data_IF_547511049715
#
_entry.id   IF_547511049715
#
_cell.length_a   1.000
_cell.length_b   1.000
_cell.length_c   1.000
_cell.angle_alpha   90.00
_cell.angle_beta   90.00
_cell.angle_gamma   90.00
#
_symmetry.space_group_name_H-M   'P 1'
#
loop_
_entity.id
_entity.type
_entity.pdbx_description
1 polymer ?
#
# COMPACT_ATOMS: atom_id res chain seq x y z
N UNK A 1 8.03 13.52 7.76
CA UNK A 1 9.55 13.13 6.81
C UNK A 1 8.78 12.18 6.18
N UNK A 2 9.14 11.74 5.32
CA UNK A 2 8.68 10.90 4.32
C UNK A 2 9.66 9.47 4.11
N UNK A 3 9.10 8.34 4.62
CA UNK A 3 10.23 7.07 5.22
C UNK A 3 9.31 5.95 4.98
N UNK A 4 9.76 4.97 4.63
CA UNK A 4 8.93 3.48 4.68
C UNK A 4 9.45 2.79 5.50
N UNK A 5 8.39 2.54 6.99
CA UNK A 5 8.36 1.89 8.15
C UNK A 5 8.17 0.75 8.25
N UNK A 6 7.89 -0.49 7.49
CA UNK A 6 6.99 -1.45 7.32
C UNK A 6 6.93 -1.98 6.34
N UNK A 7 6.50 -3.72 6.41
CA UNK A 7 6.30 -4.19 4.84
C UNK A 7 5.46 -4.98 5.09
N UNK A 8 4.39 -5.33 4.36
CA UNK A 8 3.99 -6.45 4.82
C UNK A 8 3.84 -7.49 3.25
N UNK A 9 3.13 -8.96 3.74
CA UNK A 9 3.27 -9.74 2.43
C UNK A 9 2.21 -9.87 1.62
N UNK A 10 1.92 -9.30 0.47
CA UNK A 10 1.06 -9.51 -0.80
C UNK A 10 0.35 -11.04 -0.47
N UNK A 11 -1.38 -10.61 -0.19
CA UNK A 11 -1.56 -12.03 -0.06
C UNK A 11 -3.06 -12.32 -1.41
N UNK A 12 -3.32 -11.33 -1.83
CA UNK A 12 -4.61 -11.09 -3.07
C UNK A 12 -4.89 -9.66 -3.14
N UNK A 13 -5.39 -9.71 -4.77
CA UNK A 13 -5.85 -8.44 -4.83
C UNK A 13 -7.49 -8.51 -6.27
N UNK A 14 -8.37 -7.83 -5.45
CA UNK A 14 -9.61 -8.72 -5.74
C UNK A 14 -10.39 -6.99 -6.30
N UNK A 15 -11.07 -7.05 -7.65
CA UNK A 15 -11.37 -6.06 -8.21
C UNK A 15 -13.24 -6.51 -8.37
N UNK A 16 -14.05 -5.35 -7.63
CA UNK A 16 -15.58 -5.84 -7.95
C UNK A 16 -16.21 -4.20 -7.31
N UNK A 17 -17.81 -4.41 -7.47
CA UNK A 17 -18.69 -3.82 -6.95
C UNK A 17 -18.00 -3.30 -5.23
N UNK A 18 -18.07 -1.97 -4.85
CA UNK A 18 -17.78 -1.21 -3.81
C UNK A 18 -18.42 -1.54 -2.41
N UNK A 19 -19.89 -2.12 -2.60
CA UNK A 19 -20.41 -1.89 -1.94
C UNK A 19 -20.41 -3.84 -1.19
N UNK A 20 -19.90 -4.61 -1.80
CA UNK A 20 -19.84 -5.88 -2.02
C UNK A 20 -18.44 -6.32 -1.36
N UNK A 21 -17.77 -5.50 -2.03
CA UNK A 21 -16.11 -5.35 -1.21
C UNK A 21 -15.52 -4.81 0.03
N UNK A 22 -16.56 -3.63 0.45
CA UNK A 22 -16.58 -3.09 1.49
C UNK A 22 -17.59 -4.13 2.92
N UNK A 23 -18.52 -5.22 2.54
CA UNK A 23 -18.74 -5.82 3.17
C UNK A 23 -18.08 -6.91 3.65
N UNK A 24 -17.22 -7.14 2.60
CA UNK A 24 -16.43 -9.08 2.69
C UNK A 24 -15.29 -8.15 3.83
N UNK A 25 -14.54 -7.19 3.47
CA UNK A 25 -13.25 -6.40 3.28
C UNK A 25 -12.82 -5.39 4.57
N UNK A 26 -14.11 -4.54 4.71
CA UNK A 26 -14.16 -3.12 5.36
C UNK A 26 -13.78 -2.88 6.49
N UNK A 27 -13.95 -4.32 7.00
CA UNK A 27 -13.40 -4.22 8.44
C UNK A 27 -11.72 -4.43 8.90
N UNK A 28 -10.92 -5.00 7.86
CA UNK A 28 -9.89 -5.10 7.56
C UNK A 28 -8.93 -3.91 6.95
N UNK A 29 -9.87 -2.50 6.61
CA UNK A 29 -9.19 -1.27 5.91
C UNK A 29 -8.98 -0.41 7.28
N UNK A 30 -8.22 0.66 6.77
CA UNK A 30 -8.42 1.57 7.85
C UNK A 30 -9.11 2.57 8.21
N UNK A 31 -10.09 2.38 7.08
CA UNK A 31 -11.14 3.48 7.45
C UNK A 31 -12.36 3.45 8.11
N UNK A 32 -12.55 3.73 9.12
CA UNK A 32 -13.45 3.63 10.20
C UNK A 32 -15.22 3.51 9.99
N UNK A 33 -15.53 3.80 8.58
CA UNK A 33 -17.11 3.63 8.20
C UNK A 33 -17.15 3.44 6.56
N UNK A 34 -18.41 2.89 6.53
CA UNK A 34 -18.83 2.87 5.18
C UNK A 34 -18.90 4.32 4.55
N UNK A 35 -19.51 5.10 5.11
CA UNK A 35 -19.78 6.85 4.23
C UNK A 35 -17.87 7.43 4.40
N UNK A 36 -17.39 6.71 5.15
CA UNK A 36 -15.62 7.54 4.75
C UNK A 36 -15.35 6.39 3.76
N UNK A 37 -15.35 5.68 3.44
CA UNK A 37 -15.22 4.78 2.36
C UNK A 37 -15.76 5.07 1.01
N UNK A 38 -17.23 5.61 1.15
CA UNK A 38 -18.09 6.08 -0.25
C UNK A 38 -17.37 7.49 -0.29
N UNK A 39 -16.89 8.33 0.28
CA UNK A 39 -16.43 9.34 0.19
C UNK A 39 -15.11 9.39 -0.20
N UNK A 40 -13.72 8.51 -0.10
CA UNK A 40 -12.58 7.93 -0.34
C UNK A 40 -12.80 8.06 -1.75
N UNK A 41 -13.83 6.94 -2.05
CA UNK A 41 -13.86 6.75 -3.48
C UNK A 41 -14.33 7.52 -4.50
N UNK A 42 -14.91 8.58 -4.29
CA UNK A 42 -15.07 9.80 -5.21
C UNK A 42 -15.61 9.40 -6.58
N UNK A 43 -17.19 8.66 -6.03
CA UNK A 43 -18.31 8.04 -6.40
C UNK A 43 -17.50 6.91 -7.61
N UNK A 44 -16.56 6.41 -7.78
CA UNK A 44 -16.36 5.08 -7.80
C UNK A 44 -16.92 3.78 -7.49
N UNK A 45 -17.32 2.97 -8.33
CA UNK A 45 -18.25 1.90 -8.39
C UNK A 45 -17.58 0.76 -8.10
N UNK A 46 -16.59 0.52 -9.32
CA UNK A 46 -15.58 -0.68 -8.87
C UNK A 46 -14.13 0.08 -8.61
N UNK A 47 -13.96 -0.85 -7.68
CA UNK A 47 -12.53 -0.72 -6.91
C UNK A 47 -12.13 -2.18 -6.71
N UNK A 48 -10.69 -1.44 -6.12
CA UNK A 48 -9.59 -2.86 -6.48
C UNK A 48 -9.31 -2.92 -4.39
N UNK A 49 -9.71 -4.26 -3.90
CA UNK A 49 -8.93 -4.36 -2.56
C UNK A 49 -7.25 -5.04 -2.53
N UNK A 50 -6.13 -4.42 -2.06
CA UNK A 50 -5.07 -5.26 -2.41
C UNK A 50 -4.57 -5.42 -0.90
N UNK A 51 -4.79 -6.86 -0.50
CA UNK A 51 -4.69 -7.49 0.88
C UNK A 51 -3.25 -8.21 1.00
N UNK A 52 -3.01 -7.96 2.64
CA UNK A 52 -1.29 -7.69 3.01
C UNK A 52 -1.71 -8.93 4.70
N UNK A 53 -0.63 -9.37 4.65
CA UNK A 53 -0.66 -9.96 5.56
C UNK A 53 1.21 -9.80 6.29
N UNK A 54 1.04 -10.13 8.03
CA UNK A 54 2.38 -10.74 8.45
C UNK A 54 3.24 -8.91 8.27
N UNK A 55 2.59 -8.27 8.65
CA UNK A 55 2.91 -6.76 8.49
C UNK A 55 4.11 -6.47 9.93
N UNK A 56 5.01 -6.53 9.60
CA UNK A 56 6.49 -6.56 10.17
C UNK A 56 7.27 -4.77 10.28
N UNK A 57 7.46 -4.31 10.99
CA UNK A 57 8.19 -2.32 11.30
C UNK A 57 9.45 -3.07 11.07
N UNK A 58 9.87 -2.01 10.03
CA UNK A 58 11.36 -2.12 10.54
C UNK A 58 11.93 -1.23 11.49
N UNK A 59 13.04 -1.61 11.61
CA UNK A 59 13.39 -1.14 12.85
C UNK A 59 14.53 0.18 12.73
N UNK A 60 15.05 0.32 11.85
CA UNK A 60 15.53 1.25 10.72
C UNK A 60 14.60 1.72 9.39
N UNK A 61 13.67 3.24 9.43
CA UNK A 61 13.25 2.97 8.32
C UNK A 61 13.86 3.45 7.74
N UNK A 62 13.28 3.15 6.01
CA UNK A 62 13.52 3.28 4.85
C UNK A 62 13.59 5.19 4.60
N UNK A 63 15.37 5.61 4.72
CA UNK A 63 14.76 7.35 4.36
C UNK A 63 14.63 7.57 2.93
N UNK A 64 13.68 8.65 2.25
CA UNK A 64 13.74 9.51 1.12
C UNK A 64 14.88 9.39 0.49
N UNK A 65 15.89 9.89 1.49
CA UNK A 65 17.51 9.69 0.18
C UNK A 65 18.00 8.38 -0.29
N UNK A 66 17.71 7.20 0.58
CA UNK A 66 17.99 6.04 0.50
C UNK A 66 17.10 5.27 -0.97
N UNK A 67 16.14 6.01 -0.73
CA UNK A 67 14.84 5.13 -1.66
C UNK A 67 15.11 5.76 -3.27
N UNK A 68 15.86 7.11 -3.04
CA UNK A 68 16.12 8.01 -4.49
C UNK A 68 17.52 7.56 -4.68
N UNK A 69 18.22 6.97 -4.33
CA UNK A 69 19.47 6.80 -4.64
C UNK A 69 19.53 5.32 -4.94
N UNK A 70 18.42 4.45 -4.39
CA UNK A 70 18.44 3.12 -5.29
C UNK A 70 17.49 2.70 -5.98
N UNK A 71 16.36 3.88 -6.23
CA UNK A 71 15.46 3.47 -7.07
C UNK A 71 15.13 4.79 -8.27
N UNK A 72 16.16 5.66 -8.58
CA UNK A 72 16.52 6.51 -9.10
C UNK A 72 15.44 7.60 -9.36
N UNK A 73 13.90 7.83 -8.74
CA UNK A 73 13.13 8.97 -8.72
C UNK A 73 13.39 9.92 -8.04
N UNK A 74 13.21 11.24 -8.44
CA UNK A 74 13.07 12.40 -7.50
C UNK A 74 11.78 12.29 -6.70
N UNK A 75 10.81 11.71 -7.48
CA UNK A 75 9.61 11.93 -6.51
C UNK A 75 8.64 10.36 -6.29
N UNK A 76 8.06 9.73 -5.64
CA UNK A 76 7.26 8.64 -5.68
C UNK A 76 5.90 8.76 -6.29
N UNK A 77 5.79 7.99 -7.07
CA UNK A 77 4.98 7.27 -8.42
C UNK A 77 3.57 7.31 -7.61
N UNK A 78 2.63 8.19 -7.70
CA UNK A 78 1.18 7.89 -7.59
C UNK A 78 0.58 6.43 -7.44
N UNK A 79 0.86 5.63 -7.84
CA UNK A 79 0.44 4.34 -8.09
C UNK A 79 1.58 3.31 -7.49
N UNK A 80 2.76 3.65 -6.79
CA UNK A 80 3.52 2.85 -6.51
C UNK A 80 4.79 2.35 -7.51
N UNK A 81 5.59 1.40 -7.35
CA UNK A 81 6.62 0.59 -7.71
C UNK A 81 6.86 -0.67 -7.69
N UNK A 82 6.86 -1.48 -8.65
CA UNK A 82 7.20 -3.02 -8.57
C UNK A 82 8.79 -2.87 -8.72
N UNK A 83 9.26 -3.56 -7.57
CA UNK A 83 10.76 -3.43 -7.13
C UNK A 83 11.08 -4.92 -7.59
N UNK A 84 11.98 -5.07 -8.27
CA UNK A 84 12.98 -6.21 -8.01
C UNK A 84 13.84 -6.92 -7.11
N UNK A 85 14.17 -8.16 -6.80
CA UNK A 85 14.78 -8.38 -5.86
C UNK A 85 15.89 -7.75 -5.30
N UNK A 86 16.64 -6.96 -6.25
CA UNK A 86 17.87 -6.34 -5.74
C UNK A 86 17.55 -4.84 -5.53
N UNK A 87 16.66 -4.42 -6.19
CA UNK A 87 15.96 -3.20 -5.30
C UNK A 87 15.91 -3.20 -3.71
N UNK A 88 14.71 -4.39 -3.37
CA UNK A 88 14.02 -4.83 -2.12
C UNK A 88 15.46 -5.09 -1.66
N UNK A 89 16.65 -5.63 -1.35
CA UNK A 89 17.37 -6.22 -0.97
C UNK A 89 17.79 -4.78 -0.59
N UNK A 90 18.35 -4.31 -1.24
CA UNK A 90 19.14 -2.90 -0.82
C UNK A 90 17.98 -1.87 0.16
N UNK A 91 16.75 -2.18 -0.13
CA UNK A 91 16.34 -1.41 1.17
C UNK A 91 15.76 -1.62 2.10
N UNK A 92 15.73 -3.17 2.60
CA UNK A 92 15.40 -4.25 4.12
C UNK A 92 16.77 -4.73 4.09
N UNK A 93 17.85 -4.45 4.28
CA UNK A 93 19.08 -4.24 4.55
C UNK A 93 19.28 -4.12 5.74
#
# INVERSE_FOLDING_TARGET
>A
MMQIRGVADFTDRVSGDYKRLWNLYGDETCLRSFDEYVKFLHGRKIVTVIRFKNFRELQVPVSRRLMRDILGFSRIPRGGKYLNQEETRKLTV
#
